data_IF_612185498409
#
_entry.id   IF_612185498409
#
_cell.length_a   1.000
_cell.length_b   1.000
_cell.length_c   1.000
_cell.angle_alpha   90.00
_cell.angle_beta   90.00
_cell.angle_gamma   90.00
#
_symmetry.space_group_name_H-M   'P 1'
#
loop_
_entity.id
_entity.type
_entity.pdbx_description
1 polymer ?
#
# COMPACT_ATOMS: atom_id res chain seq x y z
N UNK A 1 -21.60 1.75 -16.54
CA UNK A 1 -20.54 2.77 -16.38
C UNK A 1 -19.64 1.37 -15.20
N UNK A 2 -17.96 1.68 -15.59
CA UNK A 2 -17.21 0.80 -14.34
C UNK A 2 -17.21 1.93 -12.74
N UNK A 3 -17.40 0.93 -11.59
CA UNK A 3 -17.61 1.31 -10.45
C UNK A 3 -16.15 2.38 -10.18
N UNK A 4 -15.05 1.67 -10.84
CA UNK A 4 -13.62 3.11 -10.84
C UNK A 4 -13.53 3.66 -11.63
N UNK A 5 -13.34 4.47 -12.47
CA UNK A 5 -12.15 5.38 -13.70
C UNK A 5 -11.16 4.79 -14.25
N UNK A 6 -10.92 4.40 -15.34
CA UNK A 6 -9.36 3.52 -16.16
C UNK A 6 -8.23 4.02 -15.30
N UNK A 7 -7.86 5.88 -14.67
CA UNK A 7 -6.90 5.94 -14.08
C UNK A 7 -6.87 5.29 -13.25
N UNK A 8 -7.76 5.34 -12.10
CA UNK A 8 -7.96 4.58 -10.83
C UNK A 8 -7.62 3.05 -11.03
N UNK A 9 -7.76 2.35 -11.57
CA UNK A 9 -7.52 1.14 -11.98
C UNK A 9 -6.24 0.90 -12.31
N UNK A 10 -4.97 1.55 -13.21
CA UNK A 10 -3.86 1.59 -13.72
C UNK A 10 -2.98 1.70 -12.89
N UNK A 11 -3.37 2.83 -11.88
CA UNK A 11 -2.75 3.50 -10.88
C UNK A 11 -2.62 1.92 -9.67
N UNK A 12 -3.84 1.96 -9.31
CA UNK A 12 -4.01 0.24 -8.30
C UNK A 12 -3.05 -0.87 -8.78
N UNK A 13 -3.48 -1.28 -9.87
CA UNK A 13 -2.56 -2.02 -10.45
C UNK A 13 -1.15 -2.04 -10.66
N UNK A 14 -0.74 -0.81 -11.11
CA UNK A 14 0.62 -0.10 -11.47
C UNK A 14 1.30 -0.51 -9.64
N UNK A 15 0.49 0.16 -8.42
CA UNK A 15 1.07 -0.35 -6.97
C UNK A 15 1.03 -1.71 -6.87
N UNK A 16 -0.14 -2.35 -7.13
CA UNK A 16 -0.31 -3.95 -6.74
C UNK A 16 1.09 -4.74 -6.74
N UNK A 17 1.39 -4.48 -8.28
CA UNK A 17 2.71 -5.15 -9.46
C UNK A 17 3.75 -4.39 -8.70
N UNK A 18 3.95 -3.33 -8.42
CA UNK A 18 5.34 -2.80 -7.75
C UNK A 18 5.69 -3.14 -6.60
N UNK A 19 4.48 -2.76 -5.84
CA UNK A 19 4.78 -3.11 -4.20
C UNK A 19 4.81 -4.56 -4.04
N UNK A 20 4.00 -5.58 -4.53
CA UNK A 20 4.48 -6.98 -4.58
C UNK A 20 5.99 -7.66 -4.92
N UNK A 21 6.60 -7.21 -6.17
CA UNK A 21 8.07 -6.79 -6.52
C UNK A 21 8.80 -6.76 -5.21
N UNK A 22 8.62 -5.55 -4.57
CA UNK A 22 9.26 -4.91 -3.94
C UNK A 22 9.48 -5.42 -2.75
N UNK A 23 8.34 -6.11 -1.87
CA UNK A 23 8.58 -7.46 -1.38
C UNK A 23 9.11 -8.69 -1.39
N UNK A 24 9.22 -9.03 -2.53
CA UNK A 24 9.72 -10.59 -3.18
C UNK A 24 11.18 -9.94 -2.94
N UNK A 25 11.78 -8.97 -3.81
CA UNK A 25 12.78 -8.72 -3.80
C UNK A 25 13.73 -8.21 -2.23
N UNK A 26 12.64 -7.52 -0.97
CA UNK A 26 13.32 -7.47 0.20
C UNK A 26 13.42 -8.89 1.37
N UNK A 27 13.12 -10.32 0.50
CA UNK A 27 13.06 -11.52 1.30
C UNK A 27 14.64 -11.75 0.66
N UNK A 28 15.19 -11.14 -0.19
CA UNK A 28 16.64 -12.03 -1.03
C UNK A 28 17.37 -10.96 -1.19
N UNK A 29 17.15 -9.34 -1.24
CA UNK A 29 17.97 -8.58 -1.22
C UNK A 29 19.26 -8.50 0.16
N UNK A 30 20.46 -8.20 -0.11
CA UNK A 30 21.08 -7.60 1.48
C UNK A 30 21.71 -6.00 0.70
N UNK A 31 21.30 -4.98 1.47
CA UNK A 31 21.85 -3.96 1.20
C UNK A 31 23.44 -4.00 2.13
N UNK A 32 24.42 -3.01 1.16
CA UNK A 32 25.63 -2.81 1.55
C UNK A 32 25.88 -2.63 2.75
N UNK A 33 27.02 -2.71 3.39
CA UNK A 33 27.68 -2.88 4.60
C UNK A 33 28.75 -2.39 4.57
N UNK A 34 29.42 -1.27 5.60
CA UNK A 34 30.42 -1.17 5.18
C UNK A 34 31.81 -2.53 5.86
N UNK A 35 32.91 -2.45 5.12
CA UNK A 35 33.77 -3.60 5.48
C UNK A 35 32.33 -4.92 5.16
N UNK A 36 32.25 -5.52 4.72
CA UNK A 36 31.55 -6.31 4.85
C UNK A 36 31.50 -6.83 2.97
N UNK A 37 32.30 -8.39 2.60
CA UNK A 37 32.20 -8.85 1.44
C UNK A 37 31.05 -8.66 1.34
N UNK A 38 30.83 -8.52 -0.29
CA UNK A 38 29.06 -8.79 -0.48
C UNK A 38 28.73 -10.10 -1.75
N UNK A 39 27.52 -10.38 -1.50
CA UNK A 39 27.26 -11.50 -2.05
C UNK A 39 26.55 -11.06 -3.78
N UNK A 40 27.06 -11.19 -4.81
CA UNK A 40 26.69 -10.19 -6.03
C UNK A 40 25.28 -10.13 -6.38
N UNK A 41 24.68 -11.53 -6.44
CA UNK A 41 23.04 -11.73 -6.15
C UNK A 41 22.20 -10.79 -5.78
N UNK A 42 23.12 -11.11 -4.63
CA UNK A 42 22.10 -10.28 -2.84
C UNK A 42 21.99 -8.40 -3.48
N UNK A 43 22.83 -7.97 -4.24
CA UNK A 43 23.29 -6.24 -4.41
C UNK A 43 22.80 -6.25 -5.57
N UNK A 44 22.42 -7.35 -6.69
CA UNK A 44 22.09 -6.75 -7.93
C UNK A 44 19.98 -6.98 -7.34
N UNK A 45 20.09 -7.85 -6.39
CA UNK A 45 18.46 -7.60 -5.71
C UNK A 45 18.29 -6.23 -5.20
N UNK A 46 19.26 -5.80 -4.33
CA UNK A 46 19.03 -4.50 -3.68
C UNK A 46 19.32 -3.40 -4.80
N UNK A 47 19.42 -2.96 -5.89
CA UNK A 47 19.66 -2.66 -6.89
C UNK A 47 18.49 -2.43 -7.80
N UNK A 48 17.92 -3.72 -8.01
CA UNK A 48 16.49 -3.92 -8.22
C UNK A 48 15.45 -3.43 -7.67
N UNK A 49 15.65 -3.72 -5.92
CA UNK A 49 14.83 -3.02 -4.87
C UNK A 49 14.49 -1.79 -5.06
N UNK A 50 15.98 -0.90 -5.34
CA UNK A 50 16.06 0.31 -5.19
C UNK A 50 15.25 0.89 -6.54
N UNK A 51 15.38 0.54 -8.04
CA UNK A 51 14.70 1.36 -8.78
C UNK A 51 13.50 1.02 -9.12
N UNK A 52 13.52 -0.18 -8.68
CA UNK A 52 11.90 -0.35 -8.79
C UNK A 52 10.96 -0.09 -7.46
N UNK A 53 11.15 0.38 -6.73
CA UNK A 53 10.66 1.06 -5.37
C UNK A 53 10.50 2.48 -5.60
N UNK A 54 11.82 2.99 -6.67
CA UNK A 54 11.27 4.79 -6.82
C UNK A 54 9.94 4.46 -8.35
N UNK A 55 10.00 3.81 -9.10
CA UNK A 55 8.91 3.63 -9.90
C UNK A 55 7.75 3.43 -8.95
N UNK A 56 7.96 3.02 -7.77
CA UNK A 56 6.66 2.36 -6.99
C UNK A 56 6.08 3.86 -6.18
N UNK A 57 7.05 4.73 -5.88
CA UNK A 57 6.66 5.82 -5.23
C UNK A 57 6.42 7.02 -5.96
N UNK A 58 6.64 6.74 -6.89
CA UNK A 58 6.46 7.56 -8.40
C UNK A 58 4.88 7.15 -8.80
N UNK A 59 4.24 6.00 -8.61
CA UNK A 59 3.15 5.29 -8.79
C UNK A 59 2.23 5.92 -7.36
N UNK A 60 2.58 6.14 -6.61
CA UNK A 60 1.69 5.83 -5.30
C UNK A 60 1.76 7.73 -5.04
N UNK A 61 2.13 8.79 -5.73
CA UNK A 61 2.40 9.78 -5.70
C UNK A 61 1.46 10.17 -6.16
N UNK A 62 1.56 9.44 -7.80
CA UNK A 62 0.62 9.93 -8.67
C UNK A 62 -0.92 9.36 -8.48
N UNK A 63 -1.23 8.16 -7.75
CA UNK A 63 -2.08 8.04 -6.92
C UNK A 63 -2.60 9.02 -6.13
N UNK A 64 -2.25 9.29 -4.81
CA UNK A 64 -2.30 10.32 -4.40
C UNK A 64 -2.73 12.02 -4.70
N UNK A 65 -1.84 12.36 -5.87
CA UNK A 65 -2.50 13.96 -6.46
C UNK A 65 -3.63 12.81 -7.42
N UNK A 66 -4.15 12.28 -8.08
CA UNK A 66 -4.89 11.88 -9.29
C UNK A 66 -6.44 11.93 -7.58
N UNK A 67 -6.05 11.06 -6.69
CA UNK A 67 -7.26 11.26 -5.50
C UNK A 67 -7.51 12.57 -5.26
N UNK A 68 -6.56 13.43 -5.44
CA UNK A 68 -7.27 14.78 -4.89
C UNK A 68 -8.10 15.65 -5.77
N UNK A 69 -7.63 15.38 -7.20
CA UNK A 69 -8.62 16.01 -8.41
C UNK A 69 -9.27 15.29 -9.07
N UNK A 70 -10.07 13.93 -8.79
CA UNK A 70 -10.73 12.96 -9.27
C UNK A 70 -12.40 13.53 -8.16
N UNK A 71 -12.98 12.62 -8.80
CA UNK A 71 -14.30 12.76 -8.04
C UNK A 71 -15.33 11.90 -7.87
N UNK A 72 -16.07 11.32 -7.09
CA UNK A 72 -16.95 10.52 -6.89
C UNK A 72 -16.11 8.99 -6.16
N UNK A 73 -15.90 7.99 -6.54
CA UNK A 73 -15.55 6.94 -6.01
C UNK A 73 -13.95 6.26 -5.78
N UNK A 74 -13.02 7.94 -6.88
CA UNK A 74 -11.70 8.21 -6.97
C UNK A 74 -11.60 8.56 -5.93
N UNK A 75 -12.18 9.86 -5.24
CA UNK A 75 -11.73 10.93 -4.77
C UNK A 75 -11.07 10.57 -3.40
N UNK A 76 -10.32 11.89 -2.98
CA UNK A 76 -10.02 11.61 -1.45
C UNK A 76 -10.64 11.74 -0.54
N UNK A 77 -12.30 12.34 -0.58
CA UNK A 77 -13.18 12.14 0.61
C UNK A 77 -14.25 10.60 0.53
N UNK A 78 -13.60 9.55 -0.39
CA UNK A 78 -14.17 8.59 -0.38
C UNK A 78 -13.01 7.87 0.48
N UNK A 79 -11.82 7.93 0.06
CA UNK A 79 -10.37 7.13 0.57
C UNK A 79 -10.29 7.72 1.74
N UNK A 80 -10.64 8.57 1.80
CA UNK A 80 -10.12 9.12 3.66
C UNK A 80 -11.67 9.51 4.58
N UNK A 81 -12.75 8.82 4.77
CA UNK A 81 -13.91 9.17 5.24
C UNK A 81 -13.55 9.83 6.69
N UNK A 82 -12.36 9.77 7.53
CA UNK A 82 -12.20 9.77 8.74
C UNK A 82 -12.10 11.50 8.97
N UNK A 83 -12.15 11.73 7.96
CA UNK A 83 -11.59 13.29 8.12
C UNK A 83 -12.71 14.03 7.88
N UNK A 84 -13.77 13.63 8.05
CA UNK A 84 -15.82 14.26 8.19
C UNK A 84 -15.91 13.50 9.03
N UNK A 85 -16.93 14.41 9.70
CA UNK A 85 -18.02 13.76 10.84
C UNK A 85 -19.11 12.76 10.61
N UNK A 86 -19.61 13.13 9.50
CA UNK A 86 -20.11 12.15 9.13
C UNK A 86 -19.63 10.47 8.40
N UNK A 87 -18.41 10.76 7.85
CA UNK A 87 -18.15 9.82 7.44
C UNK A 87 -17.18 8.89 8.76
N UNK A 88 -16.96 9.68 9.53
CA UNK A 88 -16.65 9.22 10.86
C UNK A 88 -17.84 7.90 11.86
N UNK A 89 -18.72 8.62 11.83
CA UNK A 89 -19.84 8.27 12.15
C UNK A 89 -20.41 6.86 11.60
N UNK A 90 -20.34 7.15 10.17
CA UNK A 90 -20.47 5.70 9.38
C UNK A 90 -19.24 4.99 9.45
N UNK A 91 -18.11 4.89 9.76
CA UNK A 91 -17.08 4.08 9.90
C UNK A 91 -17.43 3.62 11.48
N UNK A 92 -17.57 4.21 12.79
CA UNK A 92 -18.00 3.73 13.70
C UNK A 92 -19.55 2.98 13.65
N UNK A 93 -20.27 2.64 12.99
CA UNK A 93 -21.06 2.23 12.43
C UNK A 93 -21.31 1.18 12.00
N UNK A 94 -20.22 1.12 11.23
CA UNK A 94 -19.64 -0.66 10.22
C UNK A 94 -18.90 -0.90 11.39
N UNK A 95 -18.09 -0.89 11.79
CA UNK A 95 -16.78 -1.16 12.94
C UNK A 95 -17.83 -1.77 13.72
N UNK A 96 -18.88 -1.71 14.25
CA UNK A 96 -19.25 -2.30 14.90
C UNK A 96 -19.99 -3.87 14.60
N UNK A 97 -20.31 -3.69 13.35
CA UNK A 97 -20.62 -4.90 12.61
C UNK A 97 -19.68 -6.23 12.56
N UNK A 98 -18.17 -5.38 12.50
CA UNK A 98 -17.22 -6.32 12.21
C UNK A 98 -17.19 -8.30 12.91
N UNK A 99 -17.55 -7.91 14.51
CA UNK A 99 -18.01 -9.27 14.72
C UNK A 99 -19.12 -10.29 14.27
N UNK A 100 -19.89 -9.68 13.76
CA UNK A 100 -20.67 -10.17 12.68
C UNK A 100 -20.53 -11.13 11.25
N UNK A 101 -19.47 -10.37 11.10
CA UNK A 101 -19.39 -10.99 9.86
C UNK A 101 -18.66 -12.62 9.60
N UNK A 102 -17.74 -13.12 10.56
CA UNK A 102 -17.61 -14.10 11.02
C UNK A 102 -19.05 -15.69 11.07
N UNK A 103 -19.81 -14.89 11.00
CA UNK A 103 -21.44 -15.86 11.38
C UNK A 103 -22.19 -15.09 10.52
N UNK A 104 -22.83 -14.08 9.77
CA UNK A 104 -23.33 -13.77 8.65
C UNK A 104 -22.93 -13.68 6.93
N UNK A 105 -21.49 -13.65 7.38
CA UNK A 105 -20.73 -13.34 5.82
C UNK A 105 -20.38 -11.92 6.19
N UNK A 106 -19.30 -11.38 5.09
CA UNK A 106 -19.14 -9.96 4.78
C UNK A 106 -20.49 -9.38 4.24
N UNK A 107 -20.38 -8.00 4.37
CA UNK A 107 -21.50 -7.40 4.07
C UNK A 107 -21.34 -6.95 2.36
N UNK A 108 -22.43 -7.04 1.51
CA UNK A 108 -22.46 -6.85 0.25
C UNK A 108 -21.56 -4.85 0.24
N UNK A 109 -20.38 -4.99 -1.32
CA UNK A 109 -19.75 -4.29 -0.66
C UNK A 109 -20.53 -2.70 -1.02
N UNK A 110 -21.32 -3.01 -1.49
CA UNK A 110 -22.67 -1.47 -1.54
C UNK A 110 -22.98 -1.02 -0.72
N UNK A 111 -23.29 -1.78 0.35
CA UNK A 111 -23.95 -1.65 2.01
C UNK A 111 -22.72 -1.29 2.98
N UNK A 112 -21.39 -1.74 2.78
CA UNK A 112 -20.42 -1.43 3.63
C UNK A 112 -19.09 -0.64 3.24
N UNK A 113 -19.14 0.46 2.62
CA UNK A 113 -17.95 1.33 1.26
C UNK A 113 -17.42 2.08 2.17
N UNK A 114 -17.42 2.42 3.69
CA UNK A 114 -16.83 3.25 4.67
C UNK A 114 -15.86 2.49 5.33
N UNK A 115 -15.32 1.24 5.76
CA UNK A 115 -14.43 1.14 6.31
C UNK A 115 -13.91 0.39 5.27
N UNK A 116 -14.22 -0.13 4.08
CA UNK A 116 -13.22 -0.83 3.12
C UNK A 116 -12.40 0.03 2.30
N UNK A 117 -13.13 1.81 2.32
CA UNK A 117 -12.49 3.18 1.73
C UNK A 117 -11.74 2.90 2.97
N UNK A 118 -11.44 3.34 4.17
CA UNK A 118 -11.26 3.57 4.82
C UNK A 118 -9.61 2.80 4.93
N UNK A 119 -9.79 1.17 5.18
CA UNK A 119 -8.77 0.48 4.64
C UNK A 119 -7.74 0.85 3.22
N UNK A 120 -8.19 0.91 2.20
CA UNK A 120 -7.68 1.57 0.87
C UNK A 120 -7.02 2.75 1.57
N UNK A 121 -7.60 3.91 1.71
CA UNK A 121 -7.05 5.03 2.60
C UNK A 121 -5.52 4.54 3.27
N UNK A 122 -5.86 4.27 4.42
CA UNK A 122 -5.13 4.02 4.78
C UNK A 122 -3.47 3.03 4.66
N UNK A 123 -3.80 2.34 3.63
CA UNK A 123 -3.07 1.16 2.92
C UNK A 123 -1.89 1.95 1.84
N UNK A 124 -2.73 2.99 1.42
CA UNK A 124 -2.09 4.20 0.19
C UNK A 124 -1.08 5.22 0.59
N UNK A 125 -1.95 5.52 2.64
CA UNK A 125 -1.02 6.19 2.90
C UNK A 125 0.15 5.75 3.49
N UNK A 126 0.56 4.03 4.04
CA UNK A 126 1.23 3.79 4.35
C UNK A 126 2.67 2.85 3.21
N UNK A 127 1.99 2.85 1.70
CA UNK A 127 2.78 2.92 0.73
C UNK A 127 3.51 4.01 0.32
N UNK A 128 3.05 5.15 0.78
CA UNK A 128 3.28 6.59 0.86
C UNK A 128 4.58 6.87 1.59
N UNK A 129 3.96 6.71 2.53
CA UNK A 129 5.07 6.74 3.62
C UNK A 129 6.69 5.44 3.48
N UNK A 130 6.16 4.58 2.94
CA UNK A 130 7.13 3.41 2.31
C UNK A 130 8.17 4.05 1.34
N UNK A 131 7.53 4.86 0.58
CA UNK A 131 8.01 5.36 -0.88
C UNK A 131 9.03 6.83 -0.78
N UNK A 132 8.30 7.07 0.62
CA UNK A 132 9.04 8.74 1.07
C UNK A 132 10.31 8.45 1.82
N UNK A 133 10.38 7.13 2.47
CA UNK A 133 11.91 6.52 3.43
C UNK A 133 12.37 5.89 2.76
N UNK A 134 11.89 5.14 1.91
CA UNK A 134 12.64 4.81 0.41
C UNK A 134 13.79 5.97 -0.64
N UNK A 135 13.08 6.84 -0.68
CA UNK A 135 13.49 8.06 -1.61
C UNK A 135 14.63 8.60 -0.88
N UNK A 136 14.38 8.81 0.43
CA UNK A 136 15.30 9.37 1.30
C UNK A 136 16.84 8.08 1.67
N UNK A 137 16.08 6.95 1.92
CA UNK A 137 17.31 6.07 1.50
C UNK A 137 18.04 6.01 0.48
N UNK A 138 17.45 5.98 -0.65
CA UNK A 138 18.10 5.99 -2.05
C UNK A 138 18.96 7.41 -2.49
N UNK A 139 18.96 8.55 -1.55
CA UNK A 139 19.47 9.81 -1.56
C UNK A 139 20.23 10.12 -0.67
N UNK A 140 20.44 9.34 0.48
CA UNK A 140 20.92 9.54 1.79
C UNK A 140 22.28 8.13 1.84
N UNK A 141 21.96 7.04 2.01
CA UNK A 141 22.68 6.14 1.65
C UNK A 141 23.57 6.01 0.34
N UNK A 142 25.17 6.11 1.17
CA UNK A 142 26.39 5.97 0.19
C UNK A 142 26.06 4.74 -0.61
N UNK A 143 26.98 4.49 -1.40
CA UNK A 143 26.97 2.92 -2.45
C UNK A 143 27.82 1.98 -1.41
N UNK A 144 28.81 2.19 -0.45
CA UNK A 144 29.12 1.57 0.47
C UNK A 144 28.30 1.05 1.69
N UNK A 145 26.85 1.69 1.71
CA UNK A 145 26.20 1.21 2.84
C UNK A 145 26.48 2.16 4.13
N UNK A 146 27.47 3.56 3.93
CA UNK A 146 27.34 4.40 5.12
C UNK A 146 26.38 5.29 5.08
N UNK A 147 25.99 5.36 5.92
CA UNK A 147 24.45 6.15 6.45
C UNK A 147 24.97 6.93 7.57
N UNK A 148 24.57 8.40 7.53
CA UNK A 148 24.87 9.00 8.62
C UNK A 148 23.49 8.61 10.23
N UNK A 149 23.47 9.40 11.10
CA UNK A 149 22.30 8.63 11.89
C UNK A 149 21.19 9.18 11.43
N UNK A 150 20.32 9.82 10.90
CA UNK A 150 19.29 10.28 10.69
C UNK A 150 18.70 9.57 9.61
N UNK A 151 19.58 8.85 8.58
CA UNK A 151 19.13 7.98 7.85
C UNK A 151 19.53 6.45 8.37
N UNK A 152 19.96 6.23 9.01
CA UNK A 152 19.47 4.85 9.71
C UNK A 152 18.26 4.68 10.78
N UNK A 153 17.78 6.01 11.55
CA UNK A 153 16.42 6.05 12.15
C UNK A 153 15.34 6.01 10.66
N UNK A 154 15.50 6.67 9.39
CA UNK A 154 14.68 6.47 8.27
C UNK A 154 14.68 4.96 7.73
N UNK A 155 16.00 4.32 7.82
CA UNK A 155 16.24 2.87 7.70
C UNK A 155 14.83 1.93 8.79
N UNK A 156 15.41 2.11 9.33
CA UNK A 156 14.40 1.39 10.81
C UNK A 156 12.98 1.58 10.41
N UNK A 157 12.77 2.95 10.30
CA UNK A 157 11.07 3.15 9.82
C UNK A 157 10.73 2.43 8.24
N UNK A 158 11.29 2.50 7.38
CA UNK A 158 11.27 1.54 6.36
C UNK A 158 11.17 0.16 6.78
N UNK A 159 12.00 -0.18 7.27
CA UNK A 159 11.95 -1.60 7.27
C UNK A 159 10.74 -2.10 8.65
N UNK A 160 10.04 -1.23 9.23
CA UNK A 160 9.15 -1.40 10.48
C UNK A 160 7.46 -1.00 9.22
N UNK A 161 7.73 0.12 8.40
CA UNK A 161 7.08 -0.13 7.53
C UNK A 161 6.77 -1.23 6.63
N UNK A 162 7.44 -1.95 5.94
CA UNK A 162 7.62 -2.76 5.52
C UNK A 162 6.73 -4.18 5.56
N UNK A 163 6.93 -4.24 7.01
CA UNK A 163 6.54 -5.71 8.16
C UNK A 163 5.24 -5.00 7.68
N UNK A 164 4.57 -4.47 8.24
CA UNK A 164 3.09 -3.31 8.17
C UNK A 164 2.09 -3.75 6.74
N UNK A 165 3.32 -3.45 5.70
CA UNK A 165 2.57 -3.53 4.43
C UNK A 165 2.59 -4.64 4.19
N UNK A 166 3.44 -5.86 4.41
CA UNK A 166 2.79 -7.36 4.54
C UNK A 166 1.76 -7.82 4.86
N UNK A 167 1.90 -7.48 5.94
CA UNK A 167 0.70 -7.58 7.19
C UNK A 167 -0.66 -6.69 6.40
N UNK A 168 -0.48 -5.81 6.09
CA UNK A 168 -1.67 -5.17 4.90
C UNK A 168 -2.47 -5.65 3.70
N UNK A 169 -0.78 -6.30 2.99
CA UNK A 169 -1.54 -6.51 1.91
C UNK A 169 -1.87 -8.66 1.90
N UNK A 170 -1.83 -8.82 3.01
CA UNK A 170 -2.30 -10.05 3.52
C UNK A 170 -3.51 -10.23 3.63
N UNK A 171 -4.09 -9.25 4.79
CA UNK A 171 -5.52 -9.28 4.81
C UNK A 171 -6.27 -8.31 4.11
N UNK A 172 -5.55 -7.41 3.04
CA UNK A 172 -6.48 -6.88 1.95
C UNK A 172 -6.80 -8.19 0.87
N UNK A 173 -5.92 -8.84 0.60
CA UNK A 173 -5.76 -10.20 -0.12
C UNK A 173 -7.40 -11.18 0.15
N UNK A 174 -6.79 -11.04 1.26
CA UNK A 174 -7.48 -12.13 2.24
C UNK A 174 -9.27 -12.07 2.17
N UNK A 175 -9.39 -10.37 2.23
CA UNK A 175 -10.65 -9.83 2.15
C UNK A 175 -11.34 -9.66 0.89
N UNK A 176 -10.28 -9.67 0.02
CA UNK A 176 -10.95 -9.67 -1.34
C UNK A 176 -11.21 -10.91 -1.75
N UNK A 177 -10.04 -12.13 -1.58
CA UNK A 177 -10.66 -14.01 -1.89
C UNK A 177 -12.42 -13.55 -1.01
N UNK A 178 -12.36 -13.31 0.37
CA UNK A 178 -13.86 -13.84 0.95
C UNK A 178 -14.46 -12.95 0.40
N UNK A 179 -14.73 -12.01 -0.21
CA UNK A 179 -15.78 -11.44 -1.22
C UNK A 179 -15.80 -12.34 -2.15
N UNK A 180 -14.79 -12.50 -2.48
CA UNK A 180 -15.25 -13.13 -4.06
C UNK A 180 -16.05 -14.42 -3.94
N UNK A 181 -15.38 -15.39 -2.65
CA UNK A 181 -16.09 -16.50 -2.52
C UNK A 181 -17.72 -16.66 -1.97
N UNK A 182 -18.03 -14.91 -1.63
CA UNK A 182 -19.65 -15.20 -1.07
C UNK A 182 -20.43 -14.19 -2.62
N UNK A 183 -20.12 -14.41 -3.89
CA UNK A 183 -20.31 -13.65 -4.79
C UNK A 183 -20.56 -12.27 -5.31
N UNK A 184 -19.61 -11.71 -4.86
CA UNK A 184 -19.44 -10.13 -4.52
C UNK A 184 -18.93 -9.43 -5.70
N UNK A 185 -18.50 -10.36 -6.38
CA UNK A 185 -17.50 -9.91 -7.63
C UNK A 185 -16.65 -8.85 -7.39
N UNK A 186 -15.75 -8.38 -6.24
CA UNK A 186 -15.17 -7.22 -5.99
C UNK A 186 -13.93 -6.84 -6.99
N UNK A 187 -13.34 -8.11 -7.73
CA UNK A 187 -12.32 -8.28 -8.77
C UNK A 187 -12.62 -7.43 -9.87
N UNK A 188 -13.81 -7.65 -10.38
CA UNK A 188 -14.22 -7.09 -11.76
C UNK A 188 -13.82 -5.32 -11.18
N UNK A 189 -14.20 -4.80 -10.39
CA UNK A 189 -14.54 -3.42 -9.85
C UNK A 189 -12.97 -2.90 -10.31
N UNK A 190 -11.90 -3.84 -10.15
CA UNK A 190 -10.18 -3.38 -10.77
C UNK A 190 -9.45 -3.99 -11.93
N UNK A 191 -10.92 -4.57 -12.51
CA UNK A 191 -10.36 -5.16 -13.79
C UNK A 191 -10.20 -4.44 -15.05
#
# INVERSE_FOLDING_TARGET
MSYYDTPTKLLHKGMALTVSVQIVLSFFMQYPKPNVTRDPLALQLFEAHEWVGIAAALIVIAHVVYSLISTGNASWRTLFPWLTGAGCCKLLGELKQVGSWFSKGLPHPDEQHTLASTIHGAGLLLVLFQGLTGGCLFLGMGENGAMSAGIKEVKEMHEVAGMLIIAYLVLHVAAAIWHQKQGHDVISRIK
#
